data_IF_247647132749
#
_entry.id   IF_247647132749
#
_cell.length_a   1.000
_cell.length_b   1.000
_cell.length_c   1.000
_cell.angle_alpha   90.00
_cell.angle_beta   90.00
_cell.angle_gamma   90.00
#
_symmetry.space_group_name_H-M   'P 1'
#
loop_
_entity.id
_entity.type
_entity.pdbx_description
1 polymer ?
#
# COMPACT_ATOMS: atom_id res chain seq x y z
N UNK A 1 -10.64 19.66 49.52
CA UNK A 1 -10.56 18.68 48.76
C UNK A 1 -10.23 19.27 46.97
N UNK A 2 -8.70 19.02 47.05
CA UNK A 2 -8.09 19.35 45.97
C UNK A 2 -7.84 18.45 44.97
N UNK A 3 -8.68 18.48 44.15
CA UNK A 3 -9.03 17.71 43.29
C UNK A 3 -7.42 18.12 42.04
N UNK A 4 -6.40 17.28 42.37
CA UNK A 4 -5.08 17.43 41.70
C UNK A 4 -5.27 16.81 40.71
N UNK A 5 -5.27 18.07 39.55
CA UNK A 5 -5.51 17.86 37.41
C UNK A 5 -3.90 17.48 37.79
N UNK A 6 -3.91 15.71 37.93
CA UNK A 6 -2.70 15.13 37.04
C UNK A 6 -3.09 15.55 35.25
N UNK A 7 -2.82 16.41 35.49
CA UNK A 7 -2.53 16.98 33.62
C UNK A 7 -1.19 16.44 33.40
N UNK A 8 -0.79 15.20 33.43
CA UNK A 8 0.55 14.00 32.70
C UNK A 8 0.80 15.15 31.04
N UNK A 9 2.04 15.61 31.25
CA UNK A 9 2.19 16.15 30.16
C UNK A 9 2.28 15.09 28.35
N UNK A 10 1.46 15.44 28.10
CA UNK A 10 0.97 14.39 26.74
C UNK A 10 2.54 14.94 26.13
N UNK A 11 3.06 13.77 26.07
CA UNK A 11 4.44 14.23 24.82
C UNK A 11 4.63 14.91 23.94
N UNK A 12 5.63 15.38 23.38
CA UNK A 12 5.29 16.41 22.40
C UNK A 12 4.84 16.03 21.16
N UNK A 13 5.23 14.72 20.69
CA UNK A 13 4.77 13.68 19.70
C UNK A 13 3.70 13.77 19.93
N UNK A 14 2.72 13.20 20.60
CA UNK A 14 0.60 13.24 20.81
C UNK A 14 0.20 14.22 20.53
N UNK A 15 0.74 15.75 20.65
CA UNK A 15 0.15 16.31 20.67
C UNK A 15 0.13 16.95 18.84
N UNK A 16 1.52 16.74 18.23
CA UNK A 16 1.88 16.92 16.75
C UNK A 16 1.22 15.78 15.70
N UNK A 17 0.64 14.51 16.45
CA UNK A 17 0.06 13.36 15.95
C UNK A 17 -1.81 13.73 15.72
N UNK A 18 -2.46 14.66 17.29
CA UNK A 18 -3.28 15.23 17.02
C UNK A 18 -3.73 15.93 16.26
N UNK A 19 -2.78 17.52 16.39
CA UNK A 19 -2.76 18.17 15.07
C UNK A 19 -2.47 17.83 13.76
N UNK A 20 -2.01 16.99 13.20
CA UNK A 20 -2.00 16.79 11.57
C UNK A 20 -3.02 15.76 11.51
N UNK A 21 -3.92 15.00 13.03
CA UNK A 21 -5.27 14.01 12.29
C UNK A 21 -6.46 15.19 11.91
N UNK A 22 -6.14 16.37 13.13
CA UNK A 22 -7.42 17.32 13.08
C UNK A 22 -7.23 17.54 11.43
N UNK A 23 -6.15 18.32 11.06
CA UNK A 23 -6.27 19.29 9.89
C UNK A 23 -6.33 18.31 8.80
N UNK A 24 -5.88 16.94 8.75
CA UNK A 24 -6.10 16.07 7.47
C UNK A 24 -7.92 16.24 7.52
N UNK A 25 -8.10 15.70 8.77
CA UNK A 25 -9.60 15.27 9.23
C UNK A 25 -9.79 13.38 8.31
N UNK A 26 -10.51 13.34 7.05
CA UNK A 26 -11.07 12.08 6.89
C UNK A 26 -10.52 12.05 5.04
N UNK A 27 -9.15 13.24 4.91
CA UNK A 27 -8.73 13.48 3.34
C UNK A 27 -7.59 12.68 3.42
N UNK A 28 -7.20 12.20 1.90
CA UNK A 28 -6.07 11.51 2.07
C UNK A 28 -5.06 12.08 0.68
N UNK A 29 -3.92 11.67 0.72
CA UNK A 29 -2.91 12.37 -0.13
C UNK A 29 -3.83 12.08 -2.18
N UNK A 30 -4.47 11.40 -2.35
CA UNK A 30 -5.01 11.58 -3.26
C UNK A 30 -6.19 12.55 -3.44
N UNK A 31 -6.92 13.19 -2.83
CA UNK A 31 -7.65 13.62 -2.23
C UNK A 31 -7.32 15.07 -3.05
N UNK A 32 -8.69 15.67 -3.50
CA UNK A 32 -8.40 17.13 -4.05
C UNK A 32 -8.21 18.48 -3.39
N UNK A 33 -9.09 17.64 -2.01
CA UNK A 33 -8.71 18.81 -0.88
C UNK A 33 -7.90 18.61 0.25
N UNK A 34 -7.06 17.51 0.41
CA UNK A 34 -5.86 17.20 1.13
C UNK A 34 -5.11 18.33 1.33
N UNK A 35 -5.08 18.84 2.74
CA UNK A 35 -4.31 20.05 3.23
C UNK A 35 -3.11 20.41 3.46
N UNK A 36 -2.09 20.13 2.74
CA UNK A 36 -0.54 19.92 2.25
C UNK A 36 0.23 21.01 2.99
N UNK A 37 -0.25 22.14 3.47
CA UNK A 37 0.15 23.50 3.31
C UNK A 37 0.13 23.17 4.66
N UNK A 38 -0.46 23.02 5.74
CA UNK A 38 -1.40 22.98 6.88
C UNK A 38 -0.81 21.82 7.90
N UNK A 39 -0.46 20.88 7.35
CA UNK A 39 0.42 19.58 7.62
C UNK A 39 1.99 19.89 8.04
N UNK A 40 2.54 20.54 6.73
CA UNK A 40 3.89 21.23 6.52
C UNK A 40 3.99 21.98 7.73
N UNK A 41 2.84 23.15 8.13
CA UNK A 41 2.72 24.28 8.88
C UNK A 41 3.31 23.79 10.86
N UNK A 42 2.72 21.95 10.69
CA UNK A 42 2.65 21.67 12.01
C UNK A 42 3.91 20.89 12.11
N UNK A 43 4.83 20.44 11.26
CA UNK A 43 5.79 19.68 10.86
C UNK A 43 7.30 21.00 11.71
N UNK A 44 6.64 22.05 10.55
CA UNK A 44 7.72 23.15 10.57
C UNK A 44 7.65 24.02 12.74
N UNK A 45 6.39 23.63 13.03
CA UNK A 45 6.53 24.36 14.46
C UNK A 45 7.07 23.45 15.53
N UNK A 46 6.74 21.61 15.15
CA UNK A 46 7.08 21.12 16.01
C UNK A 46 8.63 20.95 16.18
N UNK A 47 9.54 21.16 14.60
CA UNK A 47 11.09 21.16 14.34
C UNK A 47 11.41 22.32 15.13
N UNK A 48 10.95 23.59 15.10
CA UNK A 48 11.33 24.64 15.90
C UNK A 48 11.20 24.58 17.04
N UNK A 49 10.48 24.55 17.48
CA UNK A 49 10.70 23.81 19.46
C UNK A 49 11.86 23.05 19.90
N UNK A 50 12.58 22.01 19.12
CA UNK A 50 13.70 21.22 18.93
C UNK A 50 14.52 21.77 18.65
N UNK A 51 14.63 23.35 18.60
CA UNK A 51 16.30 23.77 18.19
C UNK A 51 16.86 23.44 16.70
N UNK A 52 18.37 23.61 17.04
CA UNK A 52 19.18 23.07 15.65
C UNK A 52 19.22 21.83 15.33
N UNK A 53 18.64 21.28 14.47
CA UNK A 53 18.87 19.64 14.79
C UNK A 53 19.57 19.31 13.31
N UNK A 54 20.60 18.88 13.05
CA UNK A 54 21.54 18.48 11.78
C UNK A 54 20.07 17.56 11.15
N UNK A 55 20.37 17.21 9.49
CA UNK A 55 19.42 16.65 9.07
C UNK A 55 19.37 15.02 9.38
N UNK A 56 20.74 14.23 9.79
CA UNK A 56 20.36 12.97 10.40
C UNK A 56 19.37 12.82 11.41
N UNK A 57 19.75 13.56 12.91
CA UNK A 57 18.85 13.81 13.84
C UNK A 57 17.30 14.47 13.29
N UNK A 58 17.09 14.98 12.45
CA UNK A 58 15.88 15.35 11.72
C UNK A 58 15.68 13.95 11.14
N UNK A 59 16.07 13.50 10.47
CA UNK A 59 15.69 12.06 9.78
C UNK A 59 15.04 11.13 10.79
N UNK A 60 16.13 10.98 11.58
CA UNK A 60 15.47 9.94 12.79
C UNK A 60 14.47 10.79 13.56
N UNK A 61 14.10 11.62 13.92
CA UNK A 61 13.02 12.07 14.90
C UNK A 61 11.30 11.99 13.79
N UNK A 62 11.78 12.19 12.55
CA UNK A 62 10.76 12.57 11.57
C UNK A 62 9.94 11.20 11.37
N UNK A 63 10.79 10.36 11.27
CA UNK A 63 11.01 8.63 11.24
C UNK A 63 10.01 8.02 11.92
N UNK A 64 10.78 8.04 13.51
CA UNK A 64 9.59 7.88 14.46
C UNK A 64 8.71 8.71 15.11
N UNK A 65 8.39 9.37 14.46
CA UNK A 65 7.00 10.25 14.31
C UNK A 65 6.42 9.52 13.18
N UNK A 66 6.52 9.22 12.19
CA UNK A 66 6.09 8.22 11.02
C UNK A 66 5.46 7.03 11.88
N UNK A 67 6.59 6.48 12.64
CA UNK A 67 6.25 4.81 12.88
C UNK A 67 5.31 4.85 13.87
N UNK A 68 5.32 5.64 14.71
CA UNK A 68 4.77 6.31 15.72
C UNK A 68 2.97 6.49 15.71
N UNK A 69 2.70 7.21 14.45
CA UNK A 69 1.53 7.20 13.81
C UNK A 69 0.85 5.76 13.81
N UNK A 70 -0.80 6.23 14.02
CA UNK A 70 -1.41 5.00 13.41
C UNK A 70 -1.24 4.29 11.66
N UNK A 71 -0.69 2.95 12.04
CA UNK A 71 -1.08 2.26 10.77
C UNK A 71 -1.91 2.58 9.57
N UNK A 72 -2.83 3.29 10.20
CA UNK A 72 -4.12 3.31 9.02
C UNK A 72 -3.93 4.06 8.51
N UNK A 73 -3.09 5.72 9.06
CA UNK A 73 -3.28 7.10 8.61
C UNK A 73 -1.75 7.36 8.36
N UNK A 74 -0.66 6.31 8.67
CA UNK A 74 0.38 6.98 7.83
C UNK A 74 1.14 7.67 6.92
N UNK A 75 0.21 8.07 5.99
CA UNK A 75 0.47 8.65 5.04
C UNK A 75 -0.13 10.10 5.07
N UNK A 76 -0.63 10.47 6.12
CA UNK A 76 -0.96 11.86 6.84
C UNK A 76 0.72 12.21 7.63
N UNK A 77 1.03 11.14 8.36
CA UNK A 77 2.36 11.67 8.55
C UNK A 77 3.23 11.61 7.90
N UNK A 78 3.25 10.78 6.50
CA UNK A 78 4.35 10.69 5.53
C UNK A 78 3.94 12.25 4.55
N UNK A 79 3.27 12.48 4.34
CA UNK A 79 2.87 13.75 3.85
C UNK A 79 3.36 14.90 5.06
N UNK A 80 2.86 14.76 5.84
CA UNK A 80 3.30 16.08 7.24
C UNK A 80 5.02 15.93 6.94
N UNK A 81 5.73 14.72 7.01
CA UNK A 81 7.31 14.89 7.20
C UNK A 81 8.43 14.52 5.81
N UNK A 82 7.98 13.90 4.95
CA UNK A 82 8.68 13.93 4.01
C UNK A 82 9.47 15.02 3.33
N UNK A 83 9.00 16.34 3.34
CA UNK A 83 9.76 17.46 2.75
C UNK A 83 10.71 17.83 3.64
N UNK A 84 11.07 17.62 4.52
CA UNK A 84 11.69 17.84 6.00
C UNK A 84 13.19 16.83 5.98
N UNK A 85 12.59 15.84 5.55
CA UNK A 85 13.26 14.51 5.69
C UNK A 85 14.24 14.53 4.43
N UNK A 86 15.39 13.41 4.51
CA UNK A 86 16.31 13.13 3.42
C UNK A 86 15.45 11.60 2.80
N UNK A 87 15.81 11.63 1.45
CA UNK A 87 14.99 10.54 0.48
C UNK A 87 15.59 9.43 0.79
N UNK A 88 16.69 8.79 1.32
CA UNK A 88 17.11 7.77 1.91
C UNK A 88 16.27 7.50 3.50
N UNK A 89 15.94 8.70 4.28
CA UNK A 89 15.20 8.21 5.64
C UNK A 89 13.53 8.17 4.64
N UNK A 90 13.00 9.19 3.60
CA UNK A 90 11.76 8.69 3.23
C UNK A 90 11.33 7.05 2.40
N UNK A 91 12.65 6.55 1.78
CA UNK A 91 12.51 5.36 1.27
C UNK A 91 13.00 4.30 2.36
N UNK A 92 13.81 4.39 3.71
CA UNK A 92 13.29 3.59 4.78
C UNK A 92 11.93 3.74 5.48
N UNK A 93 11.19 4.61 5.74
CA UNK A 93 9.77 4.84 6.14
C UNK A 93 8.81 4.51 5.21
N UNK A 94 9.25 4.11 3.85
CA UNK A 94 8.22 3.27 3.22
C UNK A 94 8.44 2.06 3.05
N UNK A 95 9.46 1.34 3.98
CA UNK A 95 9.46 -0.35 3.39
C UNK A 95 7.88 -1.04 3.59
N UNK A 96 7.87 -1.57 3.24
CA UNK A 96 6.98 -2.34 3.03
C UNK A 96 6.30 -3.68 4.19
N UNK A 97 7.26 -3.94 4.70
CA UNK A 97 7.63 -5.30 5.99
C UNK A 97 6.96 -4.26 7.06
N UNK A 98 7.06 -2.85 6.92
CA UNK A 98 6.85 -1.76 8.25
C UNK A 98 5.25 -1.60 8.45
N UNK A 99 4.89 -1.59 7.21
CA UNK A 99 3.98 -0.83 6.50
C UNK A 99 2.42 -1.43 6.35
N UNK A 100 2.67 -2.79 5.59
CA UNK A 100 1.61 -4.17 5.34
C UNK A 100 1.46 -4.71 6.12
N UNK A 101 0.87 -5.12 7.13
CA UNK A 101 0.41 -7.07 7.94
C UNK A 101 0.13 -7.73 6.54
N UNK A 102 0.60 -9.01 6.55
CA UNK A 102 1.04 -10.30 6.37
C UNK A 102 0.03 -10.47 6.10
N UNK A 103 -1.12 -11.02 5.57
CA UNK A 103 -2.30 -12.14 4.99
C UNK A 103 -2.96 -10.92 4.74
N UNK A 104 -3.61 -10.06 5.76
CA UNK A 104 -4.49 -9.45 6.06
C UNK A 104 -4.28 -7.65 5.03
N UNK A 105 -2.98 -7.41 4.86
CA UNK A 105 -2.69 -6.56 3.88
C UNK A 105 -3.34 -5.12 4.43
N UNK A 106 -3.70 -5.45 6.02
CA UNK A 106 -3.99 -3.99 6.73
C UNK A 106 -3.06 -3.18 7.06
N UNK A 107 -3.24 -1.66 6.34
CA UNK A 107 -2.28 -0.74 5.99
C UNK A 107 -1.85 -0.42 4.20
N UNK A 108 -2.14 -1.64 3.81
CA UNK A 108 -2.06 -1.41 1.95
C UNK A 108 -2.31 -0.03 1.58
N UNK A 109 -3.90 0.40 1.77
CA UNK A 109 -4.26 1.70 1.37
C UNK A 109 -3.53 2.89 1.97
N UNK A 110 -3.05 2.73 3.33
CA UNK A 110 -2.52 4.13 3.77
C UNK A 110 -0.74 3.99 2.81
N UNK A 111 -0.18 2.40 3.40
CA UNK A 111 0.80 2.38 2.50
C UNK A 111 1.13 3.45 1.08
N UNK A 112 0.10 2.91 0.34
CA UNK A 112 0.06 3.18 -1.51
C UNK A 112 -0.38 4.95 -1.58
N UNK A 113 -0.82 5.33 -0.46
CA UNK A 113 -1.13 7.02 -0.42
C UNK A 113 -0.06 7.56 0.37
N UNK A 114 1.08 6.75 0.96
CA UNK A 114 2.46 7.43 1.37
C UNK A 114 3.21 7.33 0.43
N UNK A 115 3.37 6.60 -0.10
CA UNK A 115 3.76 6.79 -1.96
C UNK A 115 3.63 8.01 -2.64
N UNK A 116 2.45 8.14 -2.56
CA UNK A 116 1.52 9.36 -3.55
C UNK A 116 2.29 10.85 -2.80
N UNK A 117 2.40 10.60 -1.27
CA UNK A 117 2.61 11.80 -0.74
C UNK A 117 3.94 12.17 -0.52
N UNK A 118 4.84 10.98 -0.18
CA UNK A 118 6.63 10.90 -0.56
C UNK A 118 7.00 11.75 -2.18
N UNK A 119 6.25 11.23 -2.69
CA UNK A 119 6.70 11.68 -4.68
C UNK A 119 6.25 13.17 -4.43
N UNK A 120 5.06 13.84 -4.09
CA UNK A 120 4.33 15.04 -3.37
C UNK A 120 5.72 16.11 -2.94
N UNK A 121 6.13 15.24 -1.72
CA UNK A 121 6.74 16.30 -0.55
C UNK A 121 8.31 15.77 -0.97
N UNK A 122 9.08 15.15 -1.88
CA UNK A 122 10.05 14.47 -1.90
C UNK A 122 10.49 13.43 -3.16
N UNK A 123 10.55 14.12 -4.32
CA UNK A 123 10.60 13.94 -5.71
C UNK A 123 12.02 13.04 -5.69
N UNK A 124 12.89 13.25 -5.01
CA UNK A 124 14.22 12.62 -5.11
C UNK A 124 14.33 11.25 -4.29
N UNK A 125 13.18 11.01 -3.56
CA UNK A 125 12.30 9.76 -2.88
C UNK A 125 12.41 9.23 -3.77
N UNK A 126 10.79 9.33 -4.20
CA UNK A 126 9.49 8.54 -5.07
C UNK A 126 9.42 9.13 -6.50
N UNK A 127 9.93 8.04 -7.09
CA UNK A 127 9.78 8.82 -8.56
C UNK A 127 8.40 8.68 -8.98
N UNK A 128 7.89 9.82 -10.11
CA UNK A 128 6.74 10.01 -10.32
C UNK A 128 5.54 8.83 -11.02
N UNK A 129 6.88 7.38 -11.58
CA UNK A 129 6.19 5.95 -12.08
C UNK A 129 5.75 5.44 -10.98
N UNK A 130 6.39 5.18 -9.88
CA UNK A 130 5.75 4.63 -8.53
C UNK A 130 4.38 5.39 -7.81
N UNK A 131 4.87 6.59 -7.86
CA UNK A 131 3.46 7.00 -7.29
C UNK A 131 2.33 6.96 -8.04
N UNK A 132 2.24 7.25 -9.93
CA UNK A 132 1.47 6.59 -10.64
C UNK A 132 0.79 5.40 -10.33
N UNK A 133 1.89 4.25 -9.78
CA UNK A 133 1.13 2.76 -9.60
C UNK A 133 0.53 2.73 -8.30
N UNK A 134 0.82 3.76 -7.23
CA UNK A 134 0.57 3.56 -6.06
C UNK A 134 -1.36 4.25 -6.28
N UNK A 135 -1.18 5.22 -7.11
CA UNK A 135 -2.80 5.72 -7.73
C UNK A 135 -3.52 4.59 -7.99
N UNK A 136 -2.90 4.20 -9.07
CA UNK A 136 -3.35 3.02 -10.10
C UNK A 136 -4.50 2.03 -9.27
N UNK A 137 -3.33 1.28 -8.54
CA UNK A 137 -3.65 0.45 -7.06
C UNK A 137 -4.34 0.68 -5.93
N UNK A 138 -4.65 1.64 -5.57
CA UNK A 138 -5.63 2.11 -4.26
C UNK A 138 -7.03 1.64 -4.28
N UNK A 139 -7.75 1.07 -5.65
CA UNK A 139 -9.26 0.63 -6.01
C UNK A 139 -9.06 -0.92 -5.47
N UNK A 140 -7.99 -1.12 -5.25
CA UNK A 140 -7.39 -2.70 -5.19
C UNK A 140 -7.20 -2.83 -3.42
N UNK A 141 -6.93 -2.09 -2.97
CA UNK A 141 -6.46 -1.88 -1.47
C UNK A 141 -7.58 -2.11 -0.21
N UNK A 142 -8.17 -3.21 -0.62
CA UNK A 142 -8.93 -3.66 0.61
C UNK A 142 -8.57 -4.30 1.41
N UNK A 143 -8.77 -4.51 2.63
CA UNK A 143 -7.68 -5.05 3.64
C UNK A 143 -8.90 -6.29 3.71
N UNK A 144 -8.37 -8.04 4.13
CA UNK A 144 -9.17 -9.11 5.00
C UNK A 144 -8.78 -10.24 3.87
N UNK A 145 -9.12 -11.32 4.04
CA UNK A 145 -8.79 -12.50 3.74
C UNK A 145 -8.74 -12.53 2.00
N UNK A 146 -9.24 -11.86 1.22
CA UNK A 146 -9.09 -11.66 -0.40
C UNK A 146 -8.36 -10.50 -1.14
N UNK A 147 -7.74 -9.89 0.11
CA UNK A 147 -6.75 -8.69 -0.17
C UNK A 147 -5.92 -9.07 -0.91
N UNK A 148 -4.95 -10.16 -0.81
CA UNK A 148 -3.83 -10.58 -2.01
C UNK A 148 -4.51 -10.98 -3.28
N UNK A 149 -5.39 -11.73 -3.31
CA UNK A 149 -6.02 -11.48 -4.81
C UNK A 149 -6.60 -10.11 -5.27
N UNK A 150 -7.45 -9.39 -4.71
CA UNK A 150 -7.40 -8.16 -4.97
C UNK A 150 -6.13 -7.09 -5.75
N UNK A 151 -5.39 -7.48 -5.12
CA UNK A 151 -3.91 -6.68 -4.78
C UNK A 151 -3.09 -6.67 -6.33
N UNK A 152 -3.15 -8.73 -6.55
CA UNK A 152 -3.02 -9.25 -7.89
C UNK A 152 -3.65 -8.89 -8.71
N UNK A 153 -5.07 -8.83 -9.03
CA UNK A 153 -5.75 -8.61 -9.74
C UNK A 153 -5.75 -6.68 -10.16
N UNK A 154 -5.32 -6.23 -9.31
CA UNK A 154 -4.77 -4.65 -9.86
C UNK A 154 -3.25 -4.83 -10.31
N UNK A 155 -2.25 -5.07 -10.17
CA UNK A 155 -1.26 -5.65 -10.79
C UNK A 155 -1.09 -6.18 -12.00
N UNK A 156 -2.01 -6.94 -12.24
CA UNK A 156 -2.29 -8.05 -13.47
C UNK A 156 -3.01 -6.70 -14.40
N UNK A 157 -4.16 -5.99 -14.21
CA UNK A 157 -4.62 -4.90 -14.85
C UNK A 157 -3.94 -3.78 -15.43
N UNK A 158 -3.00 -3.60 -13.72
CA UNK A 158 -2.19 -2.90 -14.91
C UNK A 158 -0.67 -2.77 -15.92
N UNK A 159 -0.41 -4.14 -15.86
CA UNK A 159 0.46 -4.64 -16.43
C UNK A 159 -0.02 -4.97 -17.99
N UNK A 160 -1.60 -4.80 -18.04
CA UNK A 160 -2.11 -5.25 -19.21
C UNK A 160 -2.87 -4.50 -20.01
N UNK A 161 -2.49 -3.32 -19.47
CA UNK A 161 -3.09 -1.85 -20.33
C UNK A 161 -1.73 -1.42 -20.72
N UNK A 162 -0.90 -1.99 -20.68
CA UNK A 162 0.61 -1.61 -21.55
C UNK A 162 0.65 0.19 -21.46
N UNK A 163 0.67 0.79 -20.80
CA UNK A 163 0.63 2.16 -20.40
C UNK A 163 1.84 2.36 -19.64
N UNK A 164 2.04 1.23 -18.35
CA UNK A 164 3.07 1.37 -17.02
C UNK A 164 4.36 0.14 -17.75
N UNK A 165 5.35 0.77 -17.07
CA UNK A 165 6.48 -0.16 -17.15
C UNK A 165 6.74 -1.35 -16.50
N UNK A 166 7.46 -2.46 -16.78
CA UNK A 166 6.99 -3.94 -15.76
C UNK A 166 7.53 -3.27 -14.21
N UNK A 167 7.18 -4.47 -13.48
CA UNK A 167 7.25 -4.54 -12.17
C UNK A 167 8.54 -4.23 -11.58
N UNK A 168 9.38 -4.78 -12.48
CA UNK A 168 10.90 -4.84 -12.05
C UNK A 168 11.82 -3.71 -11.70
N UNK A 169 11.12 -2.60 -12.62
CA UNK A 169 11.62 -1.18 -12.18
C UNK A 169 11.45 -0.65 -10.96
N UNK A 170 9.94 -1.28 -10.11
CA UNK A 170 9.55 -0.80 -8.90
C UNK A 170 9.69 -2.41 -7.57
N UNK A 171 10.93 -1.55 -6.51
CA UNK A 171 11.78 -3.63 -6.10
C UNK A 171 10.39 -3.49 -5.50
N UNK A 172 9.76 -2.12 -4.40
CA UNK A 172 8.78 -2.26 -3.48
C UNK A 172 7.43 -3.09 -3.50
N UNK A 173 7.11 -2.64 -4.84
CA UNK A 173 6.06 -3.00 -5.40
C UNK A 173 5.94 -4.94 -6.16
N UNK A 174 7.41 -5.26 -6.23
CA UNK A 174 7.71 -6.23 -6.78
C UNK A 174 8.02 -6.99 -5.21
N UNK A 175 8.19 -6.94 -4.32
CA UNK A 175 8.29 -7.93 -2.77
C UNK A 175 6.84 -7.29 -2.99
N UNK A 176 6.09 -6.40 -2.63
CA UNK A 176 4.69 -6.70 -2.30
C UNK A 176 3.85 -7.86 -3.05
N UNK A 177 3.94 -7.76 -4.51
CA UNK A 177 3.37 -8.59 -5.35
C UNK A 177 3.90 -10.32 -5.13
N UNK A 178 5.61 -10.38 -5.08
CA UNK A 178 5.77 -11.67 -4.76
C UNK A 178 5.24 -12.14 -2.89
N UNK A 179 4.80 -11.63 -2.35
CA UNK A 179 4.35 -11.64 -0.96
C UNK A 179 2.74 -12.06 -1.28
N UNK A 180 2.21 -11.43 -2.12
CA UNK A 180 1.07 -11.52 -2.38
C UNK A 180 0.25 -12.93 -3.56
N UNK A 181 1.23 -13.18 -4.07
CA UNK A 181 0.99 -14.68 -4.69
C UNK A 181 1.50 -16.10 -3.79
N UNK A 182 2.51 -15.39 -3.07
CA UNK A 182 2.58 -16.82 -2.15
C UNK A 182 0.98 -16.59 -1.04
N UNK A 183 0.67 -15.68 -0.40
CA UNK A 183 -0.59 -15.56 0.14
C UNK A 183 -1.77 -16.14 -0.69
N UNK A 184 -2.03 -15.43 -1.52
CA UNK A 184 -2.89 -15.82 -2.55
C UNK A 184 -2.97 -17.35 -2.64
N UNK A 185 -2.08 -17.96 -3.16
CA UNK A 185 -1.94 -19.11 -3.28
C UNK A 185 -2.54 -20.47 -1.92
N UNK A 186 -1.63 -19.56 -1.48
CA UNK A 186 -1.72 -20.19 0.20
C UNK A 186 -3.24 -20.49 0.47
N UNK A 187 -4.03 -18.84 0.35
CA UNK A 187 -5.51 -18.90 0.32
C UNK A 187 -6.50 -19.66 -0.59
N UNK A 188 -6.13 -19.72 -1.47
CA UNK A 188 -6.83 -20.55 -2.37
C UNK A 188 -6.67 -22.38 -2.24
N UNK A 189 -5.32 -22.71 -1.72
CA UNK A 189 -5.51 -24.14 -1.12
C UNK A 189 -6.09 -24.18 -0.23
N UNK A 190 -6.44 -23.15 0.91
CA UNK A 190 -6.96 -23.27 2.17
C UNK A 190 -8.30 -23.78 1.97
N UNK A 191 -9.74 -22.82 0.27
CA UNK A 191 -10.72 -22.85 0.74
C UNK A 191 -10.30 -24.28 -0.21
N UNK A 192 -9.84 -24.70 -0.68
CA UNK A 192 -9.55 -26.22 -1.82
C UNK A 192 -10.00 -27.26 -0.15
N UNK A 193 -9.37 -27.07 0.39
CA UNK A 193 -8.99 -27.97 1.71
C UNK A 193 -10.55 -28.00 1.88
N UNK A 194 -10.96 -26.82 2.64
CA UNK A 194 -12.40 -27.01 3.20
C UNK A 194 -13.48 -27.06 2.34
N UNK A 195 -13.21 -27.41 1.61
CA UNK A 195 -14.44 -27.44 0.01
C UNK A 195 -15.30 -26.31 -0.19
N UNK A 196 -14.79 -25.30 0.00
CA UNK A 196 -15.19 -23.86 -0.06
C UNK A 196 -15.20 -23.77 -1.76
N UNK A 197 -15.60 -24.19 -2.47
CA UNK A 197 -15.37 -24.11 -3.95
C UNK A 197 -15.89 -22.87 -4.34
N UNK A 198 -17.45 -22.52 -3.87
CA UNK A 198 -18.12 -21.16 -4.57
C UNK A 198 -17.41 -19.75 -4.25
N UNK A 199 -16.52 -19.64 -3.03
CA UNK A 199 -15.29 -18.60 -2.26
C UNK A 199 -14.30 -19.01 -3.37
N UNK A 200 -13.68 -20.12 -3.73
CA UNK A 200 -12.58 -20.22 -4.30
C UNK A 200 -12.57 -19.56 -5.87
N UNK A 201 -13.95 -19.95 -6.26
CA UNK A 201 -14.23 -19.74 -7.86
C UNK A 201 -14.34 -18.24 -7.69
N UNK A 202 -14.72 -17.75 -7.05
CA UNK A 202 -15.17 -16.05 -6.99
C UNK A 202 -13.65 -15.08 -6.96
N UNK A 203 -12.58 -16.02 -6.11
CA UNK A 203 -11.20 -15.39 -5.97
C UNK A 203 -10.60 -15.69 -7.14
N UNK A 204 -10.96 -16.45 -8.00
CA UNK A 204 -10.02 -17.00 -8.99
C UNK A 204 -10.61 -16.23 -10.64
N UNK A 205 -12.16 -15.83 -10.22
CA UNK A 205 -12.73 -15.66 -11.38
C UNK A 205 -12.34 -14.56 -12.41
N UNK A 206 -11.28 -13.59 -11.74
CA UNK A 206 -10.67 -12.22 -12.91
C UNK A 206 -9.12 -12.83 -13.57
N UNK A 207 -8.82 -14.19 -13.29
CA UNK A 207 -7.69 -14.64 -13.91
C UNK A 207 -8.23 -15.31 -15.37
N UNK A 208 -9.83 -15.47 -15.36
CA UNK A 208 -10.01 -15.89 -16.73
C UNK A 208 -10.40 -14.73 -17.52
N UNK A 209 -10.28 -13.57 -17.24
CA UNK A 209 -9.96 -12.77 -18.21
C UNK A 209 -8.69 -12.43 -18.84
N UNK A 210 -7.45 -12.81 -18.42
CA UNK A 210 -6.07 -12.91 -18.85
C UNK A 210 -6.28 -13.82 -20.21
N UNK A 211 -7.29 -15.37 -20.37
CA UNK A 211 -6.71 -16.33 -20.53
C UNK A 211 -7.61 -15.58 -22.39
N UNK A 212 -8.42 -14.70 -22.16
CA UNK A 212 -9.22 -14.21 -23.26
C UNK A 212 -8.22 -12.79 -23.80
N UNK A 213 -7.23 -12.63 -23.27
CA UNK A 213 -6.12 -11.76 -23.74
C UNK A 213 -5.29 -12.06 -25.15
N UNK A 214 -5.58 -11.40 -26.16
CA UNK A 214 -4.28 -11.61 -27.48
C UNK A 214 -2.94 -11.62 -27.11
N UNK A 215 -2.17 -12.36 -26.64
CA UNK A 215 -0.88 -12.89 -26.43
C UNK A 215 -0.39 -11.72 -27.02
N UNK A 216 0.21 -10.35 -26.59
CA UNK A 216 0.77 -9.46 -27.08
C UNK A 216 2.18 -9.84 -27.33
N UNK A 217 2.39 -10.53 -28.94
CA UNK A 217 3.76 -11.03 -29.79
C UNK A 217 5.02 -10.50 -29.35
N UNK A 218 5.20 -9.03 -28.61
CA UNK A 218 6.34 -8.53 -29.53
C UNK A 218 6.76 -7.46 -28.45
N UNK A 219 6.40 -7.84 -26.88
CA UNK A 219 7.11 -6.74 -26.40
C UNK A 219 8.20 -7.20 -25.25
N UNK A 220 9.35 -6.82 -25.09
CA UNK A 220 10.42 -6.99 -23.95
C UNK A 220 10.37 -7.37 -22.50
N UNK A 221 8.86 -6.82 -22.45
CA UNK A 221 8.26 -6.85 -21.10
C UNK A 221 7.64 -7.90 -20.57
N UNK A 222 7.97 -8.30 -19.45
CA UNK A 222 7.42 -9.06 -18.66
C UNK A 222 5.64 -8.75 -18.31
N UNK A 223 4.71 -9.65 -19.33
CA UNK A 223 3.17 -9.58 -19.36
C UNK A 223 2.39 -10.19 -17.44
N UNK A 224 1.78 -9.49 -17.79
CA UNK A 224 1.08 -10.41 -16.63
C UNK A 224 0.96 -12.05 -16.53
N UNK A 225 0.66 -12.69 -17.61
CA UNK A 225 1.15 -14.33 -17.73
C UNK A 225 2.19 -14.49 -17.43
N UNK A 226 3.02 -13.90 -17.78
CA UNK A 226 4.76 -14.68 -17.53
C UNK A 226 4.83 -13.75 -15.83
N UNK A 227 4.82 -12.99 -15.60
CA UNK A 227 4.38 -13.27 -13.86
C UNK A 227 3.94 -14.00 -13.19
N UNK A 228 2.27 -14.30 -13.82
CA UNK A 228 1.96 -15.70 -13.22
C UNK A 228 2.49 -16.94 -13.36
N UNK A 229 2.93 -17.00 -14.83
CA UNK A 229 3.66 -17.92 -14.68
C UNK A 229 5.20 -18.94 -13.91
N UNK A 230 5.46 -17.36 -13.68
CA UNK A 230 6.87 -17.59 -12.66
C UNK A 230 6.54 -18.04 -11.24
N UNK A 231 5.27 -17.45 -10.50
CA UNK A 231 5.26 -17.07 -9.23
C UNK A 231 3.80 -17.62 -8.47
N UNK A 232 2.80 -18.22 -9.74
CA UNK A 232 2.02 -18.95 -9.67
C UNK A 232 1.91 -19.87 -10.62
N UNK A 233 2.03 -20.86 -11.16
CA UNK A 233 2.52 -21.72 -12.15
C UNK A 233 1.00 -22.60 -11.92
N UNK A 234 0.28 -22.75 -11.31
CA UNK A 234 -1.06 -23.55 -11.49
C UNK A 234 -2.24 -22.44 -11.97
N UNK A 235 -1.88 -21.28 -12.01
CA UNK A 235 -3.00 -19.92 -12.32
C UNK A 235 -3.83 -20.89 -13.86
N UNK A 236 -3.16 -20.95 -14.28
CA UNK A 236 -3.96 -21.25 -15.71
C UNK A 236 -4.91 -22.09 -15.47
N UNK A 237 -4.69 -23.07 -14.47
CA UNK A 237 -5.26 -24.79 -14.48
C UNK A 237 -7.19 -23.95 -13.46
N UNK A 238 -6.44 -23.18 -12.29
CA UNK A 238 -7.82 -21.88 -11.88
C UNK A 238 -8.54 -20.93 -12.85
N UNK A 239 -7.87 -20.49 -13.77
CA UNK A 239 -8.49 -19.60 -15.07
C UNK A 239 -9.05 -19.90 -16.18
N UNK A 240 -9.13 -21.21 -15.81
CA UNK A 240 -9.49 -22.41 -16.93
C UNK A 240 -10.99 -22.94 -16.23
N UNK A 241 -10.52 -23.04 -15.02
CA UNK A 241 -11.96 -23.29 -14.33
C UNK A 241 -13.05 -22.70 -14.49
N UNK A 242 -14.25 -23.60 -15.05
CA UNK A 242 -15.79 -23.14 -15.65
C UNK A 242 -16.30 -23.68 -14.17
N UNK A 243 -16.94 -24.06 -13.37
CA UNK A 243 -17.99 -24.72 -13.03
C UNK A 243 -19.33 -24.33 -13.12
N UNK A 244 -19.84 -25.29 -12.62
CA UNK A 244 -21.95 -25.04 -12.51
C UNK A 244 -21.53 -24.17 -11.23
N UNK A 245 -22.27 -22.94 -11.35
CA UNK A 245 -22.25 -22.16 -10.15
C UNK A 245 -23.44 -22.53 -9.66
N UNK A 246 -24.64 -22.75 -10.03
CA UNK A 246 -25.95 -23.47 -9.27
C UNK A 246 -25.31 -24.73 -8.39
N UNK A 247 -24.65 -25.50 -9.21
CA UNK A 247 -24.30 -26.57 -8.06
C UNK A 247 -23.81 -26.23 -7.07
N UNK A 248 -22.46 -25.08 -7.19
CA UNK A 248 -21.73 -24.98 -6.01
C UNK A 248 -22.09 -24.27 -5.20
N UNK A 249 -23.57 -23.78 -5.06
CA UNK A 249 -24.31 -23.22 -3.87
C UNK A 249 -25.43 -24.18 -3.28
N UNK A 250 -25.36 -25.47 -3.37
CA UNK A 250 -25.98 -26.23 -3.42
C UNK A 250 -24.95 -27.50 -2.06
N UNK A 251 -24.00 -27.10 -2.20
CA UNK A 251 -22.60 -27.84 -1.48
C UNK A 251 -22.17 -26.71 -0.36
#
# INVERSE_FOLDING_TARGET
>A
PFISMVLFGKRKSELWHLQIDLAAGNEHPTDEKFPWALLRLHTDQYLKKKGKLSQAERDLRLGALIHEHDSNSKDIAMAACAYAMSPQAVRAALNVELNVSPVTYIGLYSYLQAFVAANHCNKDAVSDLEAQWARDLIPYATPGAAAPGRYLQGVTALLGNGNLPSLNLLPEFAVLARRAFVDFSSHLEGLKLKCEWSAAHASVSWLSALLDRPSATSSSRLGPEQLLDIQFPNWRIWAAWRPNTGRLRLL
#
